data_IF_998644819644
#
_entry.id   IF_998644819644
#
_cell.length_a   1.000
_cell.length_b   1.000
_cell.length_c   1.000
_cell.angle_alpha   90.00
_cell.angle_beta   90.00
_cell.angle_gamma   90.00
#
_symmetry.space_group_name_H-M   'P 1'
#
loop_
_entity.id
_entity.type
_entity.pdbx_description
1 polymer ?
#
# COMPACT_ATOMS: atom_id res chain seq x y z
N UNK A 1 -17.96 36.63 -31.99
CA UNK A 1 -18.48 36.62 -30.46
C UNK A 1 -19.10 36.03 -30.11
N UNK A 2 -18.38 35.46 -28.97
CA UNK A 2 -19.25 34.25 -28.20
C UNK A 2 -20.59 34.82 -27.28
N UNK A 3 -21.69 34.08 -27.79
CA UNK A 3 -23.07 33.72 -27.53
C UNK A 3 -22.89 33.89 -25.91
N UNK A 4 -22.38 32.91 -25.31
CA UNK A 4 -21.93 31.91 -24.46
C UNK A 4 -20.85 33.37 -23.39
N UNK A 5 -20.03 33.36 -24.07
CA UNK A 5 -18.94 34.07 -22.87
C UNK A 5 -18.78 35.71 -22.57
N UNK A 6 -18.77 35.70 -21.94
CA UNK A 6 -18.98 37.46 -21.66
C UNK A 6 -17.36 37.97 -21.44
N UNK A 7 -16.71 37.76 -22.66
CA UNK A 7 -14.95 38.50 -22.88
C UNK A 7 -13.93 37.74 -22.35
N UNK A 8 -14.68 36.37 -21.88
CA UNK A 8 -13.49 35.86 -20.37
C UNK A 8 -12.74 34.57 -22.29
N UNK A 9 -11.41 34.74 -21.99
CA UNK A 9 -10.41 33.61 -22.62
C UNK A 9 -10.73 32.17 -21.85
N UNK A 10 -11.48 32.02 -21.06
CA UNK A 10 -11.89 30.57 -20.02
C UNK A 10 -12.94 30.39 -19.68
N UNK A 11 -13.43 29.16 -19.27
CA UNK A 11 -14.71 28.70 -18.86
C UNK A 11 -14.14 27.58 -17.91
N UNK A 12 -14.69 27.45 -16.71
CA UNK A 12 -14.54 26.60 -15.94
C UNK A 12 -15.59 25.58 -16.15
N UNK A 13 -15.14 24.06 -16.64
CA UNK A 13 -16.06 23.14 -16.76
C UNK A 13 -15.51 22.17 -16.18
N UNK A 14 -16.19 21.23 -15.19
CA UNK A 14 -15.81 20.30 -14.69
C UNK A 14 -16.08 18.49 -15.28
N UNK A 15 -15.39 18.25 -15.59
CA UNK A 15 -15.99 16.76 -16.20
C UNK A 15 -15.10 15.41 -15.34
N UNK A 16 -15.50 14.11 -15.46
CA UNK A 16 -15.38 12.74 -15.30
C UNK A 16 -14.00 12.65 -15.63
N UNK A 17 -13.44 12.13 -15.22
CA UNK A 17 -12.06 10.69 -15.10
C UNK A 17 -12.43 9.60 -15.05
N UNK A 18 -12.46 8.49 -15.44
CA UNK A 18 -12.27 7.43 -14.91
C UNK A 18 -10.75 7.06 -15.11
N UNK A 19 -9.93 6.51 -13.97
CA UNK A 19 -8.96 6.20 -13.80
C UNK A 19 -9.04 4.33 -12.92
N UNK A 20 -8.58 3.57 -14.04
CA UNK A 20 -8.78 2.19 -13.64
C UNK A 20 -7.44 1.87 -12.83
N UNK A 21 -7.43 1.01 -11.64
CA UNK A 21 -6.58 1.24 -10.63
C UNK A 21 -6.32 -0.57 -10.78
N UNK A 22 -5.20 -1.11 -11.27
CA UNK A 22 -4.84 -2.85 -12.10
C UNK A 22 -4.22 -3.00 -10.69
N UNK A 23 -4.50 -4.49 -10.02
CA UNK A 23 -3.92 -5.38 -9.10
C UNK A 23 -2.31 -5.13 -9.26
N UNK A 24 -1.51 -4.79 -8.18
CA UNK A 24 -0.15 -4.93 -7.91
C UNK A 24 0.22 -3.54 -8.66
N UNK A 25 -0.31 -2.68 -8.62
CA UNK A 25 -0.40 -0.70 -9.13
C UNK A 25 0.63 -0.88 -7.85
N UNK A 26 2.01 0.01 -8.03
CA UNK A 26 2.91 0.13 -7.29
C UNK A 26 2.52 1.51 -6.50
N UNK A 27 3.11 1.87 -5.40
CA UNK A 27 3.14 3.34 -4.96
C UNK A 27 4.09 3.96 -5.49
N UNK A 28 3.63 5.25 -5.76
CA UNK A 28 4.29 6.50 -6.84
C UNK A 28 4.07 5.85 -8.21
N UNK A 29 3.46 4.88 -8.58
CA UNK A 29 3.31 5.24 -10.57
C UNK A 29 2.04 6.33 -10.71
N UNK A 30 2.86 6.43 -12.17
CA UNK A 30 1.85 7.64 -12.67
C UNK A 30 1.34 7.01 -14.03
N UNK A 31 -0.21 7.90 -14.17
CA UNK A 31 -1.28 7.29 -14.75
C UNK A 31 -1.27 8.35 -15.13
N UNK A 32 -0.69 8.36 -16.98
CA UNK A 32 -0.80 9.97 -17.83
C UNK A 32 -1.95 9.66 -18.84
N UNK A 33 -2.74 10.86 -18.86
CA UNK A 33 -3.88 11.46 -19.75
C UNK A 33 -3.25 12.57 -20.44
N UNK A 34 -2.47 12.24 -21.71
CA UNK A 34 -2.03 13.08 -22.53
C UNK A 34 -3.03 14.17 -23.07
N UNK A 35 -3.04 15.05 -22.81
CA UNK A 35 -3.57 16.66 -23.32
C UNK A 35 -5.11 17.00 -22.98
N UNK A 36 -5.40 16.30 -21.37
CA UNK A 36 -6.48 16.74 -21.06
C UNK A 36 -6.14 17.16 -19.93
N UNK A 37 -4.96 17.95 -19.93
CA UNK A 37 -4.58 19.05 -18.89
C UNK A 37 -5.53 20.39 -19.16
N UNK A 38 -4.87 21.70 -18.89
CA UNK A 38 -5.52 22.56 -18.49
C UNK A 38 -5.06 23.26 -20.36
N UNK A 39 -6.27 23.86 -20.64
CA UNK A 39 -6.39 24.29 -22.39
C UNK A 39 -5.55 25.64 -22.38
N UNK A 40 -4.77 25.72 -23.49
CA UNK A 40 -3.94 26.58 -23.68
C UNK A 40 -4.55 27.66 -25.26
N UNK A 41 -4.42 28.93 -25.40
CA UNK A 41 -5.27 29.69 -26.62
C UNK A 41 -3.82 29.35 -27.40
N UNK A 42 -3.12 29.27 -27.62
CA UNK A 42 -2.06 28.95 -28.52
C UNK A 42 -0.89 27.81 -28.17
N UNK A 43 -1.14 26.48 -28.24
CA UNK A 43 -0.57 25.29 -27.95
C UNK A 43 -1.50 24.33 -27.62
N UNK A 44 -0.78 22.98 -27.56
CA UNK A 44 -1.79 22.16 -27.25
C UNK A 44 -2.24 22.20 -25.52
N UNK A 45 -3.44 21.64 -25.20
CA UNK A 45 -3.25 21.63 -23.96
C UNK A 45 -1.87 20.46 -23.22
N UNK A 46 -1.79 20.67 -21.60
CA UNK A 46 -1.34 20.31 -20.52
C UNK A 46 -1.79 18.72 -20.98
N UNK A 47 -0.42 17.77 -19.81
CA UNK A 47 -1.17 16.40 -19.53
C UNK A 47 -2.08 16.48 -17.83
N UNK A 48 -2.66 15.70 -17.92
CA UNK A 48 -3.17 15.16 -16.93
C UNK A 48 -2.40 13.79 -15.98
N UNK A 49 -1.74 13.71 -14.96
CA UNK A 49 -0.63 12.58 -14.63
C UNK A 49 -1.31 12.78 -12.85
N UNK A 50 -1.82 11.08 -12.99
CA UNK A 50 -2.43 11.06 -11.62
C UNK A 50 -1.08 10.32 -11.13
N UNK A 51 -0.81 10.68 -9.47
CA UNK A 51 0.06 9.90 -8.98
C UNK A 51 -0.54 8.91 -8.15
N UNK A 52 -0.53 7.52 -7.84
CA UNK A 52 -0.49 6.73 -7.33
C UNK A 52 -0.37 6.53 -5.66
N UNK A 53 -0.68 6.73 -4.89
CA UNK A 53 -1.13 6.43 -3.38
C UNK A 53 -1.19 5.61 -2.54
N UNK A 54 -0.25 4.56 -1.99
CA UNK A 54 -0.85 3.56 -1.16
C UNK A 54 -1.58 3.76 -0.11
N UNK A 55 -2.79 4.01 0.39
CA UNK A 55 -3.52 4.24 1.92
C UNK A 55 -2.92 3.23 3.10
N UNK A 56 -2.14 3.72 4.13
CA UNK A 56 -1.79 2.84 5.11
C UNK A 56 -3.11 2.59 5.71
N UNK A 57 -2.44 0.90 6.09
CA UNK A 57 -3.43 0.02 6.25
C UNK A 57 -3.14 -0.38 8.29
N UNK A 58 -4.08 -0.36 9.44
CA UNK A 58 -3.91 -0.38 10.40
C UNK A 58 -2.89 -1.79 10.81
N UNK A 59 -2.89 -2.71 9.68
CA UNK A 59 -2.38 -4.30 10.40
C UNK A 59 -1.09 -4.51 9.38
N UNK A 60 -1.39 -3.83 7.96
CA UNK A 60 -0.45 -4.15 7.19
C UNK A 60 0.10 -3.31 6.51
N UNK A 61 1.36 -3.61 6.16
CA UNK A 61 2.39 -2.71 5.65
C UNK A 61 2.82 -2.73 4.67
N UNK A 62 2.74 -2.89 3.16
CA UNK A 62 2.75 -2.76 1.91
C UNK A 62 4.62 -2.17 1.77
N UNK A 63 5.47 -3.04 1.14
CA UNK A 63 6.99 -2.98 0.85
C UNK A 63 7.20 -3.08 -0.32
N UNK A 64 7.44 -2.81 -1.98
CA UNK A 64 7.19 -2.97 -2.84
C UNK A 64 5.89 -4.18 -2.80
N UNK A 65 7.12 -5.61 -3.27
CA UNK A 65 5.67 -6.93 -3.55
C UNK A 65 5.38 -7.17 -2.22
N UNK A 66 6.41 -7.27 -1.08
CA UNK A 66 5.84 -7.56 0.06
C UNK A 66 4.94 -7.23 0.95
N UNK A 67 3.81 -7.98 1.64
CA UNK A 67 2.89 -7.60 2.99
C UNK A 67 3.53 -7.91 4.41
N UNK A 68 3.54 -6.54 4.94
CA UNK A 68 4.46 -7.05 6.37
C UNK A 68 3.44 -6.78 7.49
N UNK A 69 3.39 -7.51 8.50
CA UNK A 69 2.75 -7.53 9.31
C UNK A 69 2.96 -7.81 10.60
N UNK A 70 3.51 -6.77 11.50
CA UNK A 70 3.77 -7.31 13.50
C UNK A 70 2.92 -8.22 14.19
N UNK A 71 3.04 -9.14 14.69
CA UNK A 71 2.56 -9.93 15.52
C UNK A 71 3.28 -9.92 17.18
N UNK A 72 2.91 -9.65 17.88
CA UNK A 72 3.15 -9.82 19.34
C UNK A 72 2.51 -11.17 19.72
N UNK A 73 3.93 -11.93 20.35
CA UNK A 73 4.12 -13.32 21.11
C UNK A 73 4.54 -13.02 22.18
N UNK A 74 3.81 -13.85 23.41
CA UNK A 74 4.58 -13.70 24.67
C UNK A 74 5.94 -14.56 24.61
N UNK A 75 6.79 -14.62 25.59
CA UNK A 75 7.81 -15.25 25.91
C UNK A 75 7.61 -16.49 25.74
N UNK A 76 6.64 -17.69 25.75
CA UNK A 76 6.51 -18.91 26.37
C UNK A 76 6.51 -19.35 24.68
N UNK A 77 5.34 -18.45 24.47
CA UNK A 77 4.89 -18.72 22.61
C UNK A 77 6.41 -19.33 21.75
N UNK A 78 7.27 -18.03 22.33
CA UNK A 78 8.58 -17.60 21.17
C UNK A 78 9.76 -18.75 21.53
N UNK A 79 9.50 -19.38 22.91
CA UNK A 79 10.12 -20.88 23.29
C UNK A 79 9.84 -21.88 22.65
N UNK A 80 8.94 -21.97 23.01
CA UNK A 80 7.79 -23.55 22.75
C UNK A 80 7.21 -23.71 21.95
N UNK A 81 6.96 -22.87 20.70
CA UNK A 81 6.99 -22.89 19.35
C UNK A 81 5.33 -22.11 19.53
N UNK A 82 4.41 -21.48 18.38
CA UNK A 82 3.25 -20.72 18.71
C UNK A 82 2.69 -21.18 17.28
N UNK A 83 1.03 -21.36 17.26
CA UNK A 83 0.13 -21.59 16.28
C UNK A 83 -0.68 -20.32 16.39
N UNK A 84 -0.60 -19.39 15.33
CA UNK A 84 -1.80 -18.00 15.12
C UNK A 84 -2.29 -18.16 13.97
N UNK A 85 -3.64 -17.76 13.99
CA UNK A 85 -4.22 -17.48 12.48
C UNK A 85 -4.48 -16.05 12.92
N UNK A 86 -4.12 -15.25 11.04
CA UNK A 86 -4.14 -13.79 10.82
C UNK A 86 -5.09 -13.95 9.67
N UNK A 87 -6.33 -12.96 10.09
CA UNK A 87 -6.96 -12.38 8.71
C UNK A 87 -5.91 -11.34 7.84
N UNK A 88 -5.86 -12.13 6.86
CA UNK A 88 -5.50 -11.45 5.84
C UNK A 88 -6.15 -10.06 4.80
N UNK A 89 -5.69 -9.92 4.11
CA UNK A 89 -6.15 -8.81 2.87
C UNK A 89 -7.33 -9.08 2.20
N UNK A 90 -7.99 -10.32 1.91
CA UNK A 90 -8.57 -11.35 0.94
C UNK A 90 -9.32 -11.93 2.00
N UNK A 91 -9.58 -11.61 3.50
CA UNK A 91 -10.45 -12.12 4.32
C UNK A 91 -10.41 -13.57 4.78
N UNK A 92 -8.99 -14.00 4.16
CA UNK A 92 -8.92 -15.92 4.16
C UNK A 92 -7.89 -16.08 5.25
N UNK A 93 -8.08 -16.68 6.39
CA UNK A 93 -7.65 -16.75 7.83
C UNK A 93 -5.95 -17.76 6.91
N UNK A 94 -4.80 -16.85 7.36
CA UNK A 94 -3.69 -18.18 6.97
C UNK A 94 -2.74 -18.35 8.99
N UNK A 95 -2.84 -19.47 8.63
CA UNK A 95 -2.35 -20.07 9.99
C UNK A 95 -0.66 -20.19 10.14
N UNK A 96 -0.29 -19.27 11.12
CA UNK A 96 1.36 -19.24 11.35
C UNK A 96 1.24 -20.75 12.28
N UNK A 97 2.09 -21.02 11.84
CA UNK A 97 3.04 -21.86 12.68
C UNK A 97 4.40 -22.03 13.32
N UNK A 98 5.15 -21.68 14.38
CA UNK A 98 6.23 -22.20 14.34
C UNK A 98 6.30 -22.81 15.03
N UNK A 99 7.39 -23.82 14.39
CA UNK A 99 7.86 -25.38 15.19
C UNK A 99 9.33 -24.77 16.23
N UNK A 100 9.37 -24.64 17.54
CA UNK A 100 11.06 -24.50 17.70
C UNK A 100 11.78 -25.55 17.78
N UNK A 101 13.20 -25.49 16.63
CA UNK A 101 14.17 -26.32 16.86
C UNK A 101 14.94 -26.27 18.34
N UNK A 102 15.38 -27.22 19.47
CA UNK A 102 15.97 -26.68 20.16
C UNK A 102 17.21 -26.60 19.86
N UNK A 103 17.65 -25.69 19.13
CA UNK A 103 18.87 -25.08 18.77
C UNK A 103 19.25 -23.53 19.53
N UNK A 104 18.49 -23.24 20.25
CA UNK A 104 18.78 -21.59 20.42
C UNK A 104 20.09 -21.88 21.49
N UNK A 105 21.31 -21.38 21.46
CA UNK A 105 22.50 -21.50 21.95
C UNK A 105 22.28 -20.68 23.13
N UNK A 106 22.31 -22.00 23.90
CA UNK A 106 22.52 -21.90 25.35
C UNK A 106 24.06 -20.52 26.29
N UNK A 107 24.07 -19.60 26.43
CA UNK A 107 25.15 -18.68 26.43
C UNK A 107 24.64 -16.97 26.64
N UNK A 108 23.58 -16.45 26.22
CA UNK A 108 23.27 -14.80 25.76
C UNK A 108 22.39 -14.96 26.92
N UNK A 109 22.60 -13.83 27.98
CA UNK A 109 21.58 -13.08 28.71
C UNK A 109 20.65 -12.39 27.92
N UNK A 110 19.79 -12.89 27.84
CA UNK A 110 18.41 -12.28 26.63
C UNK A 110 17.59 -11.58 27.84
N UNK A 111 17.39 -9.99 28.05
CA UNK A 111 16.15 -9.33 28.70
C UNK A 111 15.18 -9.58 27.03
N UNK A 112 14.36 -10.37 27.18
CA UNK A 112 13.13 -10.42 26.34
C UNK A 112 12.16 -9.97 26.39
N UNK A 113 11.63 -8.36 26.91
CA UNK A 113 10.40 -7.99 27.53
C UNK A 113 9.43 -8.53 26.71
N UNK A 114 9.73 -8.56 24.96
CA UNK A 114 8.32 -8.74 24.14
C UNK A 114 9.15 -9.01 22.67
N UNK A 115 9.31 -9.98 21.89
CA UNK A 115 9.46 -9.86 21.07
C UNK A 115 8.16 -10.18 19.72
N UNK A 116 8.74 -9.16 18.85
CA UNK A 116 7.80 -8.45 17.74
C UNK A 116 8.49 -9.36 16.36
N UNK A 117 8.00 -10.24 15.70
CA UNK A 117 8.06 -10.93 14.67
C UNK A 117 7.15 -10.28 13.46
N UNK A 118 8.45 -9.97 12.23
CA UNK A 118 7.84 -9.73 10.91
C UNK A 118 7.35 -11.02 10.09
N UNK A 119 6.00 -11.14 9.81
CA UNK A 119 5.89 -12.19 8.80
C UNK A 119 5.70 -11.43 7.55
N UNK A 120 6.36 -11.85 6.70
CA UNK A 120 6.90 -11.54 5.29
C UNK A 120 5.88 -12.59 4.49
N UNK A 121 5.09 -12.09 3.23
CA UNK A 121 4.68 -12.25 2.63
C UNK A 121 4.11 -11.81 0.60
N UNK A 122 4.87 -12.72 0.00
CA UNK A 122 5.50 -11.93 -1.59
C UNK A 122 4.10 -12.45 -2.44
N UNK A 123 3.39 -11.04 -2.80
CA UNK A 123 2.37 -11.29 -3.57
C UNK A 123 2.63 -11.55 -4.84
#
# INVERSE_FOLDING_TARGET
VCDQCQNVKYEREGYFVTVDIEKGMQDGQEVVFYEDGEPKIDGEPGDLKFRIRTAPHDRFRREGNNLHTTVTVTLVQALVGFEKTIEHLDEHLVDISTKVSMNMCFGTSFAMTKKRIEVLKFS
#
